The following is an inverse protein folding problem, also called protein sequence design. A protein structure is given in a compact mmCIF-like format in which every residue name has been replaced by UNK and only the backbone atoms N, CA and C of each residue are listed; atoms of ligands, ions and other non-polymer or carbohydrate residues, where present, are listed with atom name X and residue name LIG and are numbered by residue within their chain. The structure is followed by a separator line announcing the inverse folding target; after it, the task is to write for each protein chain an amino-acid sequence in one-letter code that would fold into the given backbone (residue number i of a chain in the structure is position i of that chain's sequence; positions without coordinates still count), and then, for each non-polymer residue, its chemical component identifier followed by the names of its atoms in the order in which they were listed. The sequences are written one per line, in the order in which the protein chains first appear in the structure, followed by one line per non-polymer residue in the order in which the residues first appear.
data_IF_404207893777
#
_entry.id   IF_404207893777
#
_cell.length_a   1.000
_cell.length_b   1.000
_cell.length_c   1.000
_cell.angle_alpha   90.00
_cell.angle_beta   90.00
_cell.angle_gamma   90.00
#
_symmetry.space_group_name_H-M   'P 1'
#
loop_
_entity.id
_entity.type
_entity.pdbx_description
1 polymer ?
#
# COMPACT_ATOMS: atom_id res chain seq x y z
N UNK A 1 7.99 4.53 0.51
CA UNK A 1 7.14 4.34 1.33
C UNK A 1 7.01 5.30 2.25
N UNK A 2 6.10 6.06 2.56
CA UNK A 2 5.69 6.96 3.84
C UNK A 2 6.01 6.28 5.14
N UNK A 3 6.34 7.02 6.09
CA UNK A 3 6.83 6.40 7.40
C UNK A 3 5.90 5.29 8.34
N UNK A 4 5.22 4.45 7.05
CA UNK A 4 4.65 3.08 7.48
C UNK A 4 3.72 3.17 8.85
N UNK A 5 3.38 4.11 9.77
CA UNK A 5 2.71 4.58 11.27
C UNK A 5 1.17 4.67 10.72
N UNK A 6 0.97 5.20 9.36
CA UNK A 6 -0.22 4.96 9.17
C UNK A 6 -1.17 3.60 8.81
N UNK A 7 -0.62 2.89 7.89
CA UNK A 7 -0.52 1.93 7.82
C UNK A 7 -0.79 0.95 9.54
N UNK A 8 0.44 0.95 10.04
CA UNK A 8 0.08 0.29 11.53
C UNK A 8 -1.32 0.99 11.96
N UNK A 9 -1.49 1.80 12.48
CA UNK A 9 -2.73 2.46 13.22
C UNK A 9 -4.07 2.53 11.83
N UNK A 10 -4.33 1.88 10.95
CA UNK A 10 -5.14 1.09 10.18
C UNK A 10 -5.75 0.16 10.24
N UNK A 11 -4.60 -0.56 10.77
CA UNK A 11 -4.71 -2.08 10.60
C UNK A 11 -4.79 -2.11 12.24
N UNK A 12 -4.24 -1.38 13.67
CA UNK A 12 -4.45 -1.46 15.09
C UNK A 12 -5.76 -0.97 14.78
N UNK A 13 -6.01 -0.29 14.27
CA UNK A 13 -7.93 0.00 14.41
C UNK A 13 -9.04 -0.75 13.86
N UNK A 14 -8.54 -1.92 12.83
CA UNK A 14 -9.41 -2.46 12.42
C UNK A 14 -9.31 -4.07 13.61
N UNK A 15 -8.21 -4.28 13.73
CA UNK A 15 -8.21 -5.14 15.06
C UNK A 15 -9.34 -5.06 15.97
N UNK A 16 -9.18 -4.01 16.17
CA UNK A 16 -10.20 -3.22 17.62
C UNK A 16 -11.88 -3.72 17.29
N UNK A 17 -12.19 -3.05 15.65
CA UNK A 17 -13.58 -2.88 15.38
C UNK A 17 -13.83 -3.97 15.66
N UNK A 18 -12.93 -5.61 14.14
CA UNK A 18 -13.69 -6.25 13.49
C UNK A 18 -13.12 -7.67 14.15
N UNK A 19 -12.84 -7.42 14.87
CA UNK A 19 -12.44 -8.53 15.78
C UNK A 19 -10.92 -9.56 15.31
N UNK A 20 -10.62 -8.90 14.45
CA UNK A 20 -9.74 -9.72 13.58
C UNK A 20 -8.26 -9.99 14.70
N UNK A 21 -7.91 -11.13 15.14
CA UNK A 21 -6.65 -11.44 15.60
C UNK A 21 -5.70 -11.08 15.11
N UNK A 22 -5.38 -11.22 14.10
CA UNK A 22 -4.16 -10.92 13.26
C UNK A 22 -3.78 -9.64 13.24
N UNK A 23 -4.40 -8.36 13.44
CA UNK A 23 -4.24 -6.80 13.13
C UNK A 23 -3.53 -6.74 14.85
N UNK A 24 -2.37 -7.31 14.98
CA UNK A 24 -1.61 -6.87 16.34
C UNK A 24 -0.82 -6.24 15.97
N UNK A 25 -0.03 -5.93 16.92
CA UNK A 25 1.78 -5.21 16.96
C UNK A 25 2.81 -6.17 16.16
N UNK A 26 2.88 -7.56 16.94
CA UNK A 26 3.76 -8.74 16.66
C UNK A 26 3.45 -9.23 15.37
N UNK A 27 2.20 -9.37 14.69
CA UNK A 27 1.89 -9.51 13.42
C UNK A 27 2.44 -8.70 12.57
N UNK A 28 1.91 -7.36 12.70
CA UNK A 28 2.21 -6.41 11.75
C UNK A 28 3.53 -6.24 11.51
N UNK A 29 4.41 -5.86 12.50
CA UNK A 29 5.86 -6.39 13.12
C UNK A 29 6.46 -7.36 11.39
N UNK A 30 5.73 -8.62 11.61
CA UNK A 30 6.60 -9.88 10.93
C UNK A 30 6.05 -9.59 9.51
N UNK A 31 5.03 -9.15 9.09
CA UNK A 31 4.36 -8.15 8.17
C UNK A 31 5.25 -7.64 7.73
N UNK A 32 5.46 -6.33 7.94
CA UNK A 32 6.29 -5.40 7.21
C UNK A 32 7.73 -5.77 7.22
N UNK A 33 8.24 -6.83 8.09
CA UNK A 33 9.63 -7.30 7.61
C UNK A 33 9.41 -8.30 6.32
N UNK A 34 8.49 -9.29 6.22
CA UNK A 34 8.53 -9.84 4.84
C UNK A 34 8.25 -9.07 4.10
N UNK A 35 7.27 -7.89 4.03
CA UNK A 35 7.02 -6.93 2.97
C UNK A 35 8.16 -6.48 2.09
N UNK A 36 9.30 -6.11 3.15
CA UNK A 36 10.69 -5.78 2.94
C UNK A 36 11.23 -6.84 2.36
N UNK A 37 11.49 -8.36 2.56
CA UNK A 37 12.26 -9.40 2.50
C UNK A 37 11.77 -9.61 1.14
N UNK A 38 10.39 -9.73 0.51
CA UNK A 38 9.81 -10.69 -0.70
C UNK A 38 9.19 -9.65 -1.34
N UNK A 39 8.74 -8.83 -1.20
CA UNK A 39 7.49 -7.93 -2.10
C UNK A 39 8.54 -6.30 -2.45
N UNK A 40 9.07 -6.06 -1.53
CA UNK A 40 9.90 -4.41 -2.19
C UNK A 40 11.06 -4.95 -3.01
N UNK A 41 11.59 -6.47 -3.74
CA UNK A 41 12.47 -6.36 -4.80
C UNK A 41 11.83 -7.16 -5.67
N UNK A 42 10.55 -7.40 -5.89
CA UNK A 42 9.46 -7.44 -6.64
C UNK A 42 9.19 -6.35 -7.39
N UNK A 43 8.87 -4.92 -6.57
CA UNK A 43 8.63 -3.27 -7.01
C UNK A 43 9.67 -3.21 -7.50
N UNK A 44 10.72 -3.15 -7.21
CA UNK A 44 12.37 -2.66 -7.44
C UNK A 44 12.52 -3.33 -8.95
N UNK A 45 12.02 -4.57 -9.38
CA UNK A 45 12.20 -4.82 -10.12
C UNK A 45 11.56 -4.17 -11.59
N UNK A 46 9.62 -3.71 -10.98
CA UNK A 46 9.42 -3.73 -12.11
C UNK A 46 8.86 -2.20 -12.49
N UNK A 47 9.78 -1.61 -11.52
CA UNK A 47 10.35 0.11 -11.06
C UNK A 47 11.43 0.25 -12.31
N UNK A 48 12.05 -0.62 -12.58
CA UNK A 48 13.74 -0.58 -13.80
C UNK A 48 13.07 -0.52 -15.21
N UNK A 49 11.86 -1.47 -14.93
CA UNK A 49 10.99 -1.61 -16.15
C UNK A 49 9.81 -0.66 -16.67
N UNK A 50 9.71 0.19 -16.20
CA UNK A 50 8.89 1.49 -16.21
C UNK A 50 7.53 0.93 -15.93
N UNK A 51 7.49 0.05 -15.27
CA UNK A 51 5.98 -0.70 -15.50
C UNK A 51 5.60 -0.42 -14.16
N UNK A 52 6.19 0.49 -12.97
CA UNK A 52 5.46 0.37 -11.58
C UNK A 52 5.01 2.20 -11.50
N UNK A 53 3.48 2.07 -11.50
CA UNK A 53 2.84 3.59 -10.93
C UNK A 53 2.78 3.60 -9.65
N UNK A 54 3.44 5.04 -9.00
CA UNK A 54 3.37 4.78 -7.20
C UNK A 54 1.68 6.38 -7.10
N UNK A 55 1.24 5.71 -5.84
CA UNK A 55 0.05 6.93 -5.28
C UNK A 55 0.25 6.51 -3.50
N UNK A 56 0.17 7.95 -3.55
CA UNK A 56 0.00 8.46 -2.10
C UNK A 56 -1.04 7.71 -1.48
N UNK A 57 -0.92 6.27 -0.96
CA UNK A 57 -2.08 6.06 0.10
C UNK A 57 -2.11 6.23 1.36
N UNK A 58 -1.24 7.41 1.94
CA UNK A 58 -1.94 8.32 3.63
C UNK A 58 -2.73 9.02 3.66
N UNK A 59 -3.44 9.57 2.01
CA UNK A 59 -4.57 10.36 1.98
C UNK A 59 -5.49 9.64 2.48
N UNK A 60 -6.83 10.35 2.20
CA UNK A 60 -8.16 10.30 2.39
C UNK A 60 -8.23 9.28 1.16
N UNK A 61 -9.87 8.37 1.31
CA UNK A 61 -9.74 7.64 0.27
C UNK A 61 -10.28 8.15 -0.67
N UNK A 62 -11.42 8.98 -0.82
CA UNK A 62 -11.51 9.58 -2.45
C UNK A 62 -10.58 10.31 -3.00
N UNK A 63 -9.10 10.74 -2.00
CA UNK A 63 -8.62 11.74 -3.08
C UNK A 63 -7.54 10.32 -3.64
N UNK A 64 -7.25 8.98 -2.89
CA UNK A 64 -6.23 7.99 -3.39
C UNK A 64 -7.26 7.52 -4.71
N UNK A 65 -8.80 7.04 -4.35
CA UNK A 65 -9.98 6.84 -5.22
C UNK A 65 -9.08 7.54 -6.61
N UNK A 66 -9.48 8.71 -6.74
CA UNK A 66 -9.18 9.97 -8.05
C UNK A 66 -8.12 9.61 -8.45
N UNK A 67 -6.66 9.25 -7.71
CA UNK A 67 -5.69 9.24 -8.36
C UNK A 67 -5.45 8.17 -8.99
N UNK A 68 -6.00 6.98 -8.57
CA UNK A 68 -6.12 5.69 -9.31
C UNK A 68 -6.84 5.85 -10.75
N UNK A 69 -7.87 6.30 -10.46
CA UNK A 69 -8.60 6.96 -11.32
C UNK A 69 -8.15 7.40 -12.48
N UNK A 70 -6.93 8.67 -12.61
CA UNK A 70 -6.67 9.39 -13.16
C UNK A 70 -5.32 8.61 -13.83
N UNK A 71 -4.41 7.66 -13.12
CA UNK A 71 -3.82 6.68 -13.70
C UNK A 71 -4.26 5.81 -14.92
N UNK A 72 -5.48 5.15 -14.42
CA UNK A 72 -6.16 4.24 -15.89
C UNK A 72 -6.19 5.26 -16.68
N UNK A 73 -7.00 6.01 -16.52
CA UNK A 73 -7.66 7.12 -17.73
C UNK A 73 -6.38 7.39 -18.79
N UNK A 74 -5.17 8.17 -17.89
CA UNK A 74 -4.23 8.33 -18.66
C UNK A 74 -3.52 6.89 -19.80
N UNK A 75 -3.57 5.77 -19.07
CA UNK A 75 -3.18 4.64 -19.75
C UNK A 75 -3.71 3.79 -20.88
N UNK A 76 -5.23 4.47 -20.51
CA UNK A 76 -6.36 3.93 -21.32
C UNK A 76 -6.46 5.35 -23.13
N UNK A 77 -6.04 6.30 -22.72
CA UNK A 77 -6.09 7.46 -23.76
C UNK A 77 -4.30 6.90 -24.45
N UNK A 78 -3.54 6.42 -23.99
CA UNK A 78 -2.53 6.02 -24.84
C UNK A 78 -2.26 4.54 -25.88
N UNK A 79 -3.49 3.98 -25.64
CA UNK A 79 -4.01 2.90 -26.48
C UNK A 79 -5.22 2.97 -26.98
#
# INVERSE_FOLDING_TARGET
MGDGKITIQRCLERGKSSGRSDDNAESLKKRIRTYNESTRPIIDMYTKQNLVKTIDASRDVETVFKDVQKLFDEFYQQH
#
